data_IF_479239765515
#
_entry.id   IF_479239765515
#
_cell.length_a   1.000
_cell.length_b   1.000
_cell.length_c   1.000
_cell.angle_alpha   90.00
_cell.angle_beta   90.00
_cell.angle_gamma   90.00
#
_symmetry.space_group_name_H-M   'P 1'
#
loop_
_entity.id
_entity.type
_entity.pdbx_description
1 polymer ?
#
# COMPACT_ATOMS: atom_id res chain seq x y z
N UNK A 1 0.62 -26.14 -6.69
CA UNK A 1 0.21 -24.40 -6.33
C UNK A 1 -1.45 -23.87 -6.37
N UNK A 2 -1.69 -24.11 -7.71
CA UNK A 2 -3.37 -23.86 -8.35
C UNK A 2 -4.48 -24.10 -7.85
N UNK A 3 -3.88 -25.52 -7.45
CA UNK A 3 -5.03 -26.39 -6.53
C UNK A 3 -5.45 -26.14 -5.29
N UNK A 4 -4.50 -25.22 -4.46
CA UNK A 4 -4.34 -24.55 -3.03
C UNK A 4 -5.42 -23.13 -3.10
N UNK A 5 -5.32 -22.27 -4.23
CA UNK A 5 -5.73 -21.42 -4.73
C UNK A 5 -7.10 -21.46 -4.70
N UNK A 6 -7.48 -22.09 -5.46
CA UNK A 6 -9.09 -22.60 -5.94
C UNK A 6 -10.01 -23.60 -4.56
N UNK A 7 -9.11 -23.94 -3.60
CA UNK A 7 -10.06 -24.34 -2.42
C UNK A 7 -10.06 -23.43 -1.13
N UNK A 8 -9.31 -21.90 -1.06
CA UNK A 8 -9.63 -21.07 -0.85
C UNK A 8 -10.43 -20.09 -1.10
N UNK A 9 -11.06 -19.95 -2.78
CA UNK A 9 -11.57 -19.50 -3.50
C UNK A 9 -13.04 -20.08 -3.80
N UNK A 10 -13.64 -19.57 -2.94
CA UNK A 10 -15.60 -20.11 -2.98
C UNK A 10 -15.95 -18.96 -4.00
N UNK A 11 -15.29 -17.98 -3.78
CA UNK A 11 -15.09 -16.76 -5.04
C UNK A 11 -14.85 -16.95 -6.08
N UNK A 12 -15.48 -17.51 -7.36
CA UNK A 12 -15.74 -17.03 -8.40
C UNK A 12 -14.84 -15.97 -9.66
N UNK A 13 -14.95 -15.12 -8.68
CA UNK A 13 -14.18 -13.20 -8.88
C UNK A 13 -13.01 -13.20 -8.81
N UNK A 14 -12.54 -13.79 -7.65
CA UNK A 14 -11.30 -13.82 -7.18
C UNK A 14 -10.22 -15.11 -8.35
N UNK A 15 -10.91 -16.10 -8.40
CA UNK A 15 -9.86 -17.38 -9.72
C UNK A 15 -10.07 -16.26 -10.98
N UNK A 16 -11.42 -15.36 -11.38
CA UNK A 16 -11.25 -15.02 -12.78
C UNK A 16 -9.89 -13.48 -12.45
N UNK A 17 -9.49 -13.12 -11.55
CA UNK A 17 -8.54 -12.01 -11.60
C UNK A 17 -7.13 -12.54 -11.27
N UNK A 18 -6.87 -13.85 -10.87
CA UNK A 18 -5.96 -14.32 -10.87
C UNK A 18 -5.33 -14.94 -12.13
N UNK A 19 -6.52 -15.77 -12.94
CA UNK A 19 -6.26 -16.50 -14.14
C UNK A 19 -5.81 -15.03 -14.82
N UNK A 20 -6.41 -13.88 -14.68
CA UNK A 20 -5.81 -12.21 -15.70
C UNK A 20 -4.65 -12.39 -15.46
N UNK A 21 -4.40 -12.34 -14.40
CA UNK A 21 -2.95 -11.80 -13.72
C UNK A 21 -1.96 -12.90 -14.66
N UNK A 22 -2.20 -14.08 -14.67
CA UNK A 22 -1.04 -15.35 -14.83
C UNK A 22 -0.94 -15.61 -16.24
N UNK A 23 -1.96 -15.43 -17.13
CA UNK A 23 -2.59 -15.49 -18.57
C UNK A 23 -1.97 -14.36 -19.30
N UNK A 24 -2.26 -13.11 -18.47
CA UNK A 24 -1.79 -11.72 -19.44
C UNK A 24 -0.27 -10.98 -19.17
N UNK A 25 0.45 -12.28 -18.36
CA UNK A 25 1.74 -11.37 -17.92
C UNK A 25 1.96 -10.07 -17.70
N UNK A 26 0.72 -9.42 -17.16
CA UNK A 26 1.17 -8.31 -16.25
C UNK A 26 1.67 -7.60 -15.55
N UNK A 27 2.67 -6.49 -16.17
CA UNK A 27 3.40 -5.80 -15.38
C UNK A 27 2.24 -5.02 -14.93
N UNK A 28 2.69 -4.94 -12.87
CA UNK A 28 1.87 -3.81 -12.33
C UNK A 28 2.13 -2.54 -13.24
N UNK A 29 1.32 -1.82 -13.04
CA UNK A 29 0.86 -0.52 -13.13
C UNK A 29 2.27 0.38 -12.47
N UNK A 30 2.68 0.99 -12.85
CA UNK A 30 3.24 2.19 -12.04
C UNK A 30 2.00 3.26 -11.33
N UNK A 31 2.73 3.67 -10.09
CA UNK A 31 2.26 4.82 -9.67
C UNK A 31 2.22 6.16 -10.40
N UNK A 32 3.20 6.38 -11.63
CA UNK A 32 3.21 7.65 -12.16
C UNK A 32 3.73 8.49 -10.91
N UNK A 33 4.92 9.55 -12.06
CA UNK A 33 6.05 10.13 -11.29
C UNK A 33 5.56 11.13 -10.05
N UNK A 34 4.06 11.73 -10.88
CA UNK A 34 3.23 12.82 -9.92
C UNK A 34 3.56 12.19 -8.75
N UNK A 35 2.43 11.18 -8.31
CA UNK A 35 2.27 10.10 -7.12
C UNK A 35 3.58 10.30 -6.20
N UNK A 36 4.13 9.24 -6.90
CA UNK A 36 5.74 9.02 -5.74
C UNK A 36 6.07 10.48 -5.56
N UNK A 37 6.41 11.48 -6.36
CA UNK A 37 7.32 12.32 -5.75
C UNK A 37 6.35 13.39 -4.46
N UNK A 38 5.13 13.42 -4.99
CA UNK A 38 4.27 14.07 -4.02
C UNK A 38 3.99 13.16 -2.66
N UNK A 39 4.07 11.64 -2.64
CA UNK A 39 3.89 11.16 -1.58
C UNK A 39 4.88 11.03 -0.93
N UNK A 40 6.57 10.68 -1.20
CA UNK A 40 8.04 10.94 -0.55
C UNK A 40 7.99 11.84 -0.50
N UNK A 41 7.53 13.10 -0.68
CA UNK A 41 7.30 14.72 -0.72
C UNK A 41 6.63 14.51 1.18
N UNK A 42 5.33 14.45 1.08
CA UNK A 42 4.34 14.18 2.38
C UNK A 42 4.84 13.77 3.15
N UNK A 43 5.84 12.48 3.11
CA UNK A 43 6.19 11.46 4.04
C UNK A 43 8.01 12.21 4.81
N UNK A 44 8.08 13.20 4.45
CA UNK A 44 9.35 14.17 4.68
C UNK A 44 10.76 12.88 4.84
N UNK A 45 10.65 12.29 3.41
CA UNK A 45 11.04 11.33 3.23
C UNK A 45 11.33 10.40 4.27
N UNK A 46 10.52 10.15 5.15
CA UNK A 46 10.55 9.22 5.75
C UNK A 46 10.02 7.64 5.45
N UNK A 47 10.45 6.62 6.11
CA UNK A 47 9.54 5.08 5.74
C UNK A 47 8.05 5.46 6.53
N UNK A 48 7.06 4.97 6.21
CA UNK A 48 6.17 5.09 6.42
C UNK A 48 6.00 4.00 7.73
N UNK A 49 6.75 2.78 7.50
CA UNK A 49 6.52 1.75 8.48
C UNK A 49 7.34 2.36 9.77
N UNK A 50 8.65 2.64 9.58
CA UNK A 50 9.35 2.32 10.95
C UNK A 50 9.85 3.62 10.54
N UNK A 51 9.12 4.65 10.34
CA UNK A 51 9.94 6.03 10.49
C UNK A 51 11.24 6.52 10.36
N UNK A 52 12.17 5.66 9.90
CA UNK A 52 13.51 6.24 9.46
C UNK A 52 13.88 6.72 8.08
N UNK A 53 14.62 7.37 7.98
CA UNK A 53 15.15 8.43 7.08
C UNK A 53 15.24 7.61 5.67
N UNK A 54 15.11 7.97 4.72
CA UNK A 54 15.25 7.25 3.80
C UNK A 54 16.31 7.57 2.88
N UNK A 55 17.15 6.89 2.09
CA UNK A 55 18.59 7.15 2.03
C UNK A 55 18.61 6.36 0.38
N UNK A 56 18.74 7.47 -0.54
CA UNK A 56 19.50 6.44 -1.77
C UNK A 56 20.34 5.46 -1.92
N UNK A 57 21.55 6.39 -1.31
CA UNK A 57 22.68 5.64 -1.01
C UNK A 57 23.05 4.52 -0.22
N UNK A 58 21.98 4.18 0.73
CA UNK A 58 21.99 3.89 1.72
C UNK A 58 21.37 2.06 1.40
N UNK A 59 21.37 0.78 1.00
CA UNK A 59 21.01 -0.43 0.78
C UNK A 59 19.65 -0.81 1.58
N UNK A 60 19.70 -0.50 2.51
CA UNK A 60 18.85 -0.85 3.69
C UNK A 60 17.51 0.19 3.65
N UNK A 61 18.15 1.25 3.69
CA UNK A 61 17.30 2.73 3.55
C UNK A 61 16.39 3.46 2.29
N UNK A 62 17.19 2.41 1.32
CA UNK A 62 16.35 2.77 -0.07
C UNK A 62 15.40 2.95 0.09
N UNK A 63 14.80 3.85 -0.57
CA UNK A 63 13.21 4.48 -0.98
C UNK A 63 12.76 3.71 -2.07
N UNK A 64 11.31 2.69 -1.78
CA UNK A 64 10.82 2.00 -1.91
C UNK A 64 9.28 2.30 -2.05
N UNK A 65 8.70 2.94 -3.33
CA UNK A 65 7.16 2.55 -3.40
C UNK A 65 6.46 1.53 -3.48
N UNK A 66 5.73 1.40 -2.29
CA UNK A 66 5.06 0.18 -2.03
C UNK A 66 3.32 0.18 -1.63
N UNK A 67 2.83 -0.59 -2.34
CA UNK A 67 1.43 -0.96 -1.77
C UNK A 67 1.08 -1.47 -0.71
N UNK A 68 0.36 -0.50 0.11
CA UNK A 68 -0.36 -0.60 1.75
C UNK A 68 -1.18 -1.75 1.52
N UNK A 69 -1.98 -1.94 0.91
CA UNK A 69 -2.86 -2.94 0.43
C UNK A 69 -2.41 -3.93 -0.20
N UNK A 70 -1.80 -5.42 -0.64
CA UNK A 70 -1.04 -5.48 -1.68
C UNK A 70 -1.57 -5.68 -3.14
N UNK A 71 -1.26 -5.77 -3.37
CA UNK A 71 -0.86 -5.27 -5.45
C UNK A 71 -2.34 -6.34 -6.10
N UNK A 72 -1.74 -7.82 -5.22
CA UNK A 72 -3.01 -9.15 -5.33
C UNK A 72 -4.30 -8.73 -5.10
N UNK A 73 -4.59 -7.92 -4.26
CA UNK A 73 -6.05 -7.29 -3.84
C UNK A 73 -6.47 -6.23 -4.68
N UNK A 74 -5.96 -5.44 -5.11
CA UNK A 74 -6.25 -3.86 -5.15
C UNK A 74 -5.97 -4.11 -7.12
N UNK A 75 -5.13 -4.70 -7.52
CA UNK A 75 -4.82 -4.91 -9.28
C UNK A 75 -5.03 -3.40 -9.61
N UNK A 76 -4.52 -2.30 -9.19
CA UNK A 76 -4.63 -1.16 -9.70
C UNK A 76 -3.28 -0.26 -8.29
N UNK A 77 -2.52 0.37 -9.43
CA UNK A 77 -1.42 1.43 -8.63
C UNK A 77 -2.17 3.30 -8.28
N UNK A 78 -2.94 2.93 -7.50
CA UNK A 78 -3.81 4.80 -7.05
C UNK A 78 -3.02 5.25 -5.97
N UNK A 79 -2.96 6.25 -6.10
CA UNK A 79 -2.11 7.59 -4.56
C UNK A 79 -2.63 6.68 -3.21
N UNK A 80 -4.24 6.65 -3.53
CA UNK A 80 -4.46 6.64 -1.72
C UNK A 80 -4.32 5.23 -1.09
N UNK A 81 -3.42 4.29 -1.85
CA UNK A 81 -2.44 2.81 -1.77
C UNK A 81 -1.25 3.26 -1.44
N UNK A 82 -0.70 3.84 -1.97
CA UNK A 82 0.56 4.07 -2.28
C UNK A 82 1.46 5.13 -0.77
N UNK A 83 2.37 4.26 -0.25
CA UNK A 83 3.55 4.83 0.96
C UNK A 83 4.76 4.62 0.11
N UNK A 84 5.73 5.33 0.61
CA UNK A 84 6.76 4.88 0.37
C UNK A 84 7.50 4.10 2.08
N UNK A 85 8.49 2.96 1.78
CA UNK A 85 8.87 2.12 2.80
C UNK A 85 10.51 1.91 2.61
N UNK A 86 11.30 1.92 3.49
CA UNK A 86 12.21 1.37 3.08
C UNK A 86 12.95 -0.01 2.60
N UNK A 87 13.48 -0.13 1.96
CA UNK A 87 13.89 -1.27 1.25
C UNK A 87 13.86 -2.39 2.29
N UNK A 88 14.22 -2.62 3.50
CA UNK A 88 14.20 -3.61 4.53
C UNK A 88 12.84 -3.68 5.04
N UNK A 89 11.98 -2.77 5.08
CA UNK A 89 10.40 -2.52 5.45
C UNK A 89 9.84 -3.17 4.19
N UNK A 90 9.72 -2.51 3.45
CA UNK A 90 8.90 -3.08 1.97
C UNK A 90 9.50 -4.56 1.46
N UNK A 91 11.21 -5.31 1.72
CA UNK A 91 11.71 -6.84 1.75
C UNK A 91 10.75 -7.47 2.78
N UNK A 92 10.58 -7.21 4.20
CA UNK A 92 10.03 -8.21 5.15
C UNK A 92 8.68 -8.04 5.36
N UNK A 93 7.59 -6.78 4.55
CA UNK A 93 6.05 -6.51 4.78
C UNK A 93 5.57 -7.67 3.71
N UNK A 94 6.65 -8.12 2.48
CA UNK A 94 5.94 -8.58 0.99
C UNK A 94 4.37 -8.34 1.03
N UNK A 95 3.66 -9.27 0.76
CA UNK A 95 1.98 -9.68 0.34
C UNK A 95 1.65 -9.79 1.93
N UNK A 96 2.10 -9.33 2.88
CA UNK A 96 1.01 -9.09 4.36
C UNK A 96 0.45 -8.08 4.47
N UNK A 97 -0.57 -7.98 4.91
CA UNK A 97 -1.12 -6.96 5.32
C UNK A 97 -0.85 -5.86 6.44
N UNK A 98 -0.52 -4.77 6.58
CA UNK A 98 0.24 -4.17 7.40
C UNK A 98 -1.06 -3.72 9.25
N UNK A 99 -0.73 -4.15 10.50
CA UNK A 99 -1.36 -3.90 11.70
C UNK A 99 -2.30 -2.75 11.66
N UNK A 100 -3.40 -2.65 12.06
CA UNK A 100 -4.31 -1.57 11.79
C UNK A 100 -3.95 -0.56 12.46
N UNK A 101 -2.92 -0.46 12.83
CA UNK A 101 -2.60 1.22 13.31
C UNK A 101 -1.66 1.85 12.60
N UNK A 102 -1.43 1.00 11.69
CA UNK A 102 -0.67 2.12 9.89
C UNK A 102 -2.34 1.66 9.26
N UNK A 103 -3.01 1.21 9.55
CA UNK A 103 -4.18 1.20 8.36
C UNK A 103 -4.74 2.96 8.85
N UNK A 104 -5.16 2.95 10.43
CA UNK A 104 -5.57 3.82 10.63
C UNK A 104 -4.50 5.34 10.03
N UNK A 105 -3.15 5.03 10.34
CA UNK A 105 -2.36 6.82 10.11
C UNK A 105 -2.89 6.69 8.48
N UNK A 106 -2.80 5.67 7.81
CA UNK A 106 -3.06 5.76 6.42
C UNK A 106 -4.41 6.54 5.63
N UNK A 107 -4.93 6.08 6.62
CA UNK A 107 -7.08 6.47 6.68
C UNK A 107 -7.01 7.94 6.80
N UNK A 108 -6.47 8.24 8.06
CA UNK A 108 -6.63 9.99 8.42
C UNK A 108 -5.68 10.45 7.58
N UNK A 109 -4.12 10.44 6.80
CA UNK A 109 -4.11 10.85 5.47
C UNK A 109 -5.15 10.72 4.61
N UNK A 110 -5.59 9.98 3.74
CA UNK A 110 -6.52 9.14 2.99
C UNK A 110 -8.06 10.31 3.01
N UNK A 111 -8.22 10.79 4.40
CA UNK A 111 -10.12 11.06 4.24
C UNK A 111 -9.90 12.90 3.03
N UNK A 112 -10.78 12.47 2.44
CA UNK A 112 -10.94 13.71 1.15
C UNK A 112 -11.17 15.24 2.04
N UNK A 113 -10.97 15.42 3.43
CA UNK A 113 -10.56 16.81 3.97
C UNK A 113 -9.41 17.37 4.45
N UNK A 114 -8.68 15.96 4.00
CA UNK A 114 -7.17 15.99 4.48
C UNK A 114 -6.34 17.06 4.06
N UNK A 115 -5.17 17.77 4.49
CA UNK A 115 -4.42 18.34 3.89
C UNK A 115 -3.50 17.76 2.68
N UNK A 116 -3.62 16.67 2.71
CA UNK A 116 -2.68 15.91 1.71
C UNK A 116 -3.61 15.77 0.29
N UNK A 117 -4.81 15.78 0.36
CA UNK A 117 -5.48 15.97 -1.11
C UNK A 117 -5.65 17.61 -1.64
N UNK A 118 -6.34 18.39 -0.18
CA UNK A 118 -5.93 20.05 -0.68
C UNK A 118 -4.49 20.13 -1.56
N UNK A 119 -3.99 19.54 -1.11
CA UNK A 119 -1.98 20.33 -1.51
C UNK A 119 -1.87 19.02 -2.77
N UNK A 120 -2.48 18.09 -3.09
CA UNK A 120 -2.08 17.09 -4.13
C UNK A 120 -2.45 17.57 -5.51
N UNK A 121 -1.19 17.50 -6.51
CA UNK A 121 -1.29 18.38 -7.58
C UNK A 121 -2.21 18.52 -8.50
N UNK A 122 -2.88 16.66 -8.68
CA UNK A 122 -3.53 16.84 -9.72
C UNK A 122 -5.38 16.28 -9.03
N UNK A 123 -6.17 16.74 -9.82
CA UNK A 123 -7.65 16.79 -9.79
C UNK A 123 -7.61 15.07 -9.53
N UNK A 124 -8.35 14.66 -8.13
CA UNK A 124 -8.79 13.33 -8.39
C UNK A 124 -10.56 13.07 -8.58
N UNK A 125 -10.96 12.77 -9.70
CA UNK A 125 -12.24 12.53 -9.59
C UNK A 125 -12.54 11.17 -8.45
N UNK A 126 -14.21 11.55 -8.26
CA UNK A 126 -14.44 10.92 -7.34
C UNK A 126 -13.82 10.19 -5.96
N UNK A 127 -12.81 10.89 -5.33
CA UNK A 127 -12.10 10.60 -4.39
C UNK A 127 -12.76 9.99 -3.25
N UNK A 128 -14.00 10.53 -2.63
CA UNK A 128 -14.76 9.64 -1.78
C UNK A 128 -14.48 8.25 -1.84
N UNK A 129 -15.42 7.74 -3.15
CA UNK A 129 -15.45 6.19 -3.73
C UNK A 129 -14.33 5.75 -4.06
N UNK A 130 -13.37 6.60 -4.16
CA UNK A 130 -11.92 5.75 -4.68
C UNK A 130 -11.44 5.48 -2.95
N UNK A 131 -11.49 6.33 -1.67
CA UNK A 131 -10.98 6.05 -0.66
C UNK A 131 -12.21 5.01 0.14
N UNK A 132 -13.19 4.83 -0.07
CA UNK A 132 -14.12 4.13 0.53
C UNK A 132 -13.82 2.16 0.00
N UNK A 133 -13.85 2.25 -1.48
CA UNK A 133 -13.27 1.49 -2.17
C UNK A 133 -11.80 0.73 -1.72
N UNK A 134 -10.61 1.53 -1.47
CA UNK A 134 -9.40 1.22 -0.89
C UNK A 134 -9.63 0.59 0.42
N UNK A 135 -10.69 1.72 1.46
CA UNK A 135 -11.01 0.79 2.91
C UNK A 135 -11.89 -0.32 2.71
N UNK A 136 -12.34 -0.74 1.78
CA UNK A 136 -13.42 -2.14 1.44
C UNK A 136 -11.89 -2.93 1.43
N UNK A 137 -11.02 -2.56 0.29
CA UNK A 137 -10.22 -4.20 0.04
C UNK A 137 -9.27 -3.98 0.83
N UNK A 138 -9.00 -3.17 1.74
CA UNK A 138 -8.30 -3.39 3.41
C UNK A 138 -9.05 -4.36 4.04
N UNK A 139 -9.82 -4.51 4.36
CA UNK A 139 -11.06 -5.37 5.27
C UNK A 139 -10.92 -6.62 4.44
N UNK A 140 -11.35 -6.78 2.86
CA UNK A 140 -11.46 -8.03 2.78
C UNK A 140 -10.25 -8.82 1.81
N UNK A 141 -9.35 -8.06 2.21
CA UNK A 141 -7.40 -8.74 2.21
C UNK A 141 -7.45 -9.24 3.62
N UNK A 142 -8.17 -8.27 4.54
CA UNK A 142 -7.78 -9.20 6.56
C UNK A 142 -8.57 -10.55 5.87
N UNK A 143 -9.70 -10.69 5.72
CA UNK A 143 -9.69 -11.81 5.74
C UNK A 143 -9.43 -12.83 5.07
N UNK A 144 -8.61 -12.77 4.22
CA UNK A 144 -7.40 -13.93 3.56
C UNK A 144 -6.11 -14.03 3.89
N UNK A 145 -5.61 -12.86 4.11
CA UNK A 145 -4.18 -12.71 4.85
C UNK A 145 -4.08 -12.62 5.83
N UNK A 146 -2.85 -13.10 6.64
CA UNK A 146 -2.48 -12.82 7.83
C UNK A 146 -2.25 -11.41 7.92
N UNK A 147 -3.36 -10.86 8.88
CA UNK A 147 -3.16 -9.07 9.28
C UNK A 147 -2.23 -8.81 10.35
N UNK A 148 -1.85 -7.90 10.27
CA UNK A 148 -1.32 -7.17 11.52
C UNK A 148 0.48 -7.57 11.74
N UNK A 149 1.07 -7.51 10.48
CA UNK A 149 2.38 -7.30 10.07
C UNK A 149 3.02 -6.01 10.75
N UNK A 150 4.05 -5.85 11.45
CA UNK A 150 4.92 -4.75 11.84
C UNK A 150 6.47 -5.15 11.56
N UNK A 151 6.96 -4.10 11.30
CA UNK A 151 8.61 -3.90 11.02
C UNK A 151 9.22 -4.99 12.06
N UNK A 152 10.09 -5.60 12.11
CA UNK A 152 10.98 -6.54 12.94
C UNK A 152 12.11 -5.84 13.66
N UNK A 153 11.90 -4.70 14.23
CA UNK A 153 12.78 -4.33 14.81
C UNK A 153 12.03 -2.72 15.59
N UNK A 154 13.22 -2.21 16.51
CA UNK A 154 12.48 -0.76 17.24
C UNK A 154 11.96 0.10 16.42
N UNK A 155 10.73 0.04 16.71
CA UNK A 155 9.70 0.87 15.94
C UNK A 155 9.87 2.40 17.13
N UNK A 156 10.80 3.45 16.49
CA UNK A 156 10.48 4.43 17.19
C UNK A 156 9.32 5.14 16.31
N UNK A 157 8.28 4.94 17.50
CA UNK A 157 7.13 5.77 17.41
C UNK A 157 7.40 6.90 17.50
N UNK A 158 7.57 7.55 16.75
CA UNK A 158 8.36 8.81 16.82
C UNK A 158 7.46 9.98 16.16
N UNK A 159 6.61 10.27 16.65
CA UNK A 159 5.80 11.93 15.87
C UNK A 159 5.37 12.01 14.35
N UNK A 160 4.56 11.24 14.48
CA UNK A 160 3.52 12.09 13.24
C UNK A 160 2.39 12.73 14.00
N UNK A 161 2.14 14.37 14.04
CA UNK A 161 1.26 14.91 14.15
C UNK A 161 -0.26 15.13 12.82
#
# INVERSE_FOLDING_TARGET
CFQYLTRLSGNLHLTSHLENYFIRGGSREDFGNTARSYVYKYQDYHCFYCNRPMDESNAAAKPRADHFVPWVFVKSSRVENLVFACNECNSDKLDRLPAISFFNRLLKRNDPGSDFWKNYPDSIPNLDERVERWVKHYYLAGEQLSTGWRPSGNTHLGRFI
#
